data_IF_446096268983
#
_entry.id   IF_446096268983
#
_cell.length_a   1.000
_cell.length_b   1.000
_cell.length_c   1.000
_cell.angle_alpha   90.00
_cell.angle_beta   90.00
_cell.angle_gamma   90.00
#
_symmetry.space_group_name_H-M   'P 1'
#
loop_
_entity.id
_entity.type
_entity.pdbx_description
1 polymer ?
#
# COMPACT_ATOMS: atom_id res chain seq x y z
N UNK A 1 9.51 -18.17 -6.45
CA UNK A 1 9.62 -17.09 -5.51
C UNK A 1 9.04 -15.54 -5.61
N UNK A 2 8.26 -15.12 -4.95
CA UNK A 2 7.61 -14.44 -5.17
C UNK A 2 8.09 -12.99 -3.93
N UNK A 3 8.49 -11.26 -4.79
CA UNK A 3 9.21 -10.35 -4.65
C UNK A 3 8.51 -9.41 -4.09
N UNK A 4 8.84 -8.64 -2.63
CA UNK A 4 7.98 -7.98 -2.20
C UNK A 4 8.65 -6.43 -2.31
N UNK A 5 8.08 -5.34 -2.90
CA UNK A 5 8.77 -3.98 -2.98
C UNK A 5 8.31 -3.15 -1.94
N UNK A 6 9.14 -2.52 -1.06
CA UNK A 6 8.37 -1.23 0.05
C UNK A 6 8.89 0.03 -0.41
N UNK A 7 7.77 0.42 -0.39
CA UNK A 7 7.11 2.12 -0.94
C UNK A 7 7.17 2.97 0.52
N UNK A 8 7.45 2.72 1.36
CA UNK A 8 7.79 4.43 2.44
C UNK A 8 9.06 3.99 2.67
N UNK A 9 9.10 4.75 4.15
CA UNK A 9 8.64 6.05 4.73
C UNK A 9 8.32 7.55 3.49
N UNK A 10 7.46 8.32 3.59
CA UNK A 10 7.94 9.44 2.38
C UNK A 10 9.02 10.37 2.34
N UNK A 11 9.44 9.94 1.60
CA UNK A 11 10.91 10.44 1.76
C UNK A 11 11.36 11.29 0.58
N UNK A 12 10.98 11.03 -0.93
CA UNK A 12 11.29 11.90 -1.82
C UNK A 12 9.89 13.22 -1.87
N UNK A 13 10.08 13.91 -2.58
CA UNK A 13 8.82 15.28 -2.43
C UNK A 13 8.27 14.61 -3.54
N UNK A 14 6.70 14.74 -3.47
CA UNK A 14 5.99 14.28 -4.44
C UNK A 14 5.57 12.97 -4.48
N UNK A 15 4.53 12.17 -4.78
CA UNK A 15 3.93 11.13 -5.33
C UNK A 15 4.42 10.58 -6.10
N UNK A 16 5.07 11.72 -7.61
CA UNK A 16 5.46 10.55 -8.86
C UNK A 16 6.39 9.48 -8.89
N UNK A 17 7.08 9.38 -7.78
CA UNK A 17 8.10 8.61 -7.71
C UNK A 17 7.80 7.45 -7.02
N UNK A 18 6.51 7.56 -6.12
CA UNK A 18 6.35 6.29 -5.67
C UNK A 18 5.27 5.26 -7.14
N UNK A 19 4.88 6.14 -8.18
CA UNK A 19 4.08 5.88 -8.95
C UNK A 19 4.83 5.15 -10.06
N UNK A 20 6.58 5.86 -10.47
CA UNK A 20 7.09 5.01 -11.23
C UNK A 20 7.53 3.46 -10.58
N UNK A 21 8.11 3.75 -9.50
CA UNK A 21 8.57 2.48 -8.31
C UNK A 21 6.83 1.65 -8.98
N UNK A 22 6.03 1.66 -8.41
CA UNK A 22 5.19 0.97 -8.49
C UNK A 22 4.96 0.43 -9.81
N UNK A 23 5.03 0.99 -10.85
CA UNK A 23 5.00 0.73 -12.11
C UNK A 23 5.43 -0.40 -12.41
N UNK A 24 6.68 0.09 -12.04
CA UNK A 24 8.08 -0.72 -12.46
C UNK A 24 7.94 -2.30 -11.94
N UNK A 25 7.88 -1.94 -10.36
CA UNK A 25 7.68 -3.11 -9.70
C UNK A 25 6.76 -4.23 -10.46
N UNK A 26 5.64 -3.86 -11.29
CA UNK A 26 4.83 -4.30 -11.54
C UNK A 26 4.78 -4.63 -12.82
N UNK A 27 5.69 -4.23 -13.93
CA UNK A 27 6.42 -4.71 -14.88
C UNK A 27 7.10 -5.86 -14.59
N UNK A 28 8.49 -5.59 -13.49
CA UNK A 28 9.21 -6.89 -13.37
C UNK A 28 8.74 -7.80 -12.63
N UNK A 29 7.35 -8.21 -12.04
CA UNK A 29 6.61 -9.17 -12.23
C UNK A 29 7.28 -9.33 -9.83
N UNK A 30 6.92 -7.84 -9.82
CA UNK A 30 7.17 -8.07 -7.80
C UNK A 30 5.39 -8.79 -7.28
N UNK A 31 5.14 -8.86 -6.79
CA UNK A 31 4.15 -9.83 -6.28
C UNK A 31 3.00 -8.96 -5.09
N UNK A 32 3.69 -8.31 -4.79
CA UNK A 32 3.04 -7.19 -3.35
C UNK A 32 4.16 -5.77 -3.47
N UNK A 33 3.27 -4.84 -3.64
CA UNK A 33 4.29 -3.21 -2.66
C UNK A 33 3.43 -3.36 -1.37
N UNK A 34 4.52 -3.21 -0.52
CA UNK A 34 4.17 -3.31 0.95
C UNK A 34 4.68 -1.76 1.33
N UNK A 35 3.75 -1.04 2.45
CA UNK A 35 3.71 0.01 2.97
C UNK A 35 3.86 0.01 3.99
N UNK A 36 4.72 0.25 4.84
CA UNK A 36 4.95 0.51 6.13
C UNK A 36 4.01 1.54 7.18
N UNK A 37 3.41 1.76 8.28
CA UNK A 37 2.43 3.08 9.02
C UNK A 37 3.63 2.92 10.18
N UNK A 38 4.35 4.05 9.78
CA UNK A 38 5.68 4.84 11.07
C UNK A 38 5.22 5.98 11.30
N UNK A 39 5.66 6.89 12.07
CA UNK A 39 5.52 8.06 12.59
C UNK A 39 5.12 9.01 11.76
N UNK A 40 5.67 9.08 10.23
CA UNK A 40 5.48 9.79 9.21
C UNK A 40 3.86 10.16 8.41
N UNK A 41 3.41 8.65 8.34
CA UNK A 41 2.38 8.86 7.15
C UNK A 41 1.78 7.36 7.56
N UNK A 42 0.16 7.26 7.56
CA UNK A 42 -0.41 6.31 7.29
C UNK A 42 -0.11 5.11 6.08
N UNK A 43 -0.46 3.73 6.32
CA UNK A 43 0.19 3.05 5.17
C UNK A 43 -1.06 2.92 3.76
N UNK A 44 -2.48 3.47 4.02
CA UNK A 44 -3.47 3.26 3.38
C UNK A 44 -3.51 4.02 2.15
N UNK A 45 -3.20 5.78 2.56
CA UNK A 45 -3.26 6.57 1.62
C UNK A 45 -1.90 6.45 0.65
N UNK A 46 -1.09 6.08 0.91
CA UNK A 46 -0.11 5.69 -0.29
C UNK A 46 0.34 4.25 -0.99
N UNK A 47 -0.64 3.14 -0.57
CA UNK A 47 -1.32 2.32 -1.37
C UNK A 47 -2.39 2.79 -2.17
N UNK A 48 -3.59 3.49 -1.43
CA UNK A 48 -4.43 3.76 -2.71
C UNK A 48 -3.61 4.69 -3.83
N UNK A 49 -2.98 5.52 -3.31
CA UNK A 49 -2.51 6.60 -4.35
C UNK A 49 -1.24 5.66 -5.88
N UNK A 50 -0.66 4.72 -5.34
CA UNK A 50 0.10 3.85 -6.06
C UNK A 50 -1.41 2.82 -6.81
N UNK A 51 -1.75 2.35 -5.91
CA UNK A 51 -3.31 1.48 -6.38
C UNK A 51 -3.89 2.18 -7.92
N UNK A 52 -4.09 3.14 -7.80
CA UNK A 52 -4.72 3.68 -8.55
C UNK A 52 -4.21 3.88 -10.30
N UNK A 53 -2.78 3.36 -10.08
CA UNK A 53 -1.61 3.79 -10.99
C UNK A 53 -0.75 2.40 -11.56
N UNK A 54 -2.04 1.19 -10.97
CA UNK A 54 -1.53 -0.06 -10.92
C UNK A 54 -2.15 -1.08 -10.80
N UNK A 55 -2.22 -1.93 -11.93
CA UNK A 55 -3.33 -2.91 -12.24
C UNK A 55 -3.37 -4.67 -11.94
N UNK A 56 -2.63 -4.95 -11.39
CA UNK A 56 -1.95 -6.39 -11.10
C UNK A 56 -1.02 -6.75 -10.08
N UNK A 57 -0.24 -5.80 -9.32
CA UNK A 57 0.58 -6.03 -7.79
C UNK A 57 -0.32 -6.04 -6.59
N UNK A 58 -0.39 -7.07 -6.31
CA UNK A 58 -1.21 -6.34 -4.57
C UNK A 58 -0.80 -5.34 -3.97
N UNK A 59 -1.70 -4.68 -3.30
CA UNK A 59 -1.29 -3.88 -2.08
C UNK A 59 -1.33 -4.40 -0.41
N UNK A 60 -0.21 -4.06 0.06
CA UNK A 60 0.06 -4.69 1.35
C UNK A 60 0.38 -3.43 2.36
N UNK A 61 -0.11 -4.07 3.28
CA UNK A 61 0.02 -2.78 4.70
C UNK A 61 1.57 -3.83 5.46
N UNK A 62 2.04 -3.14 5.89
CA UNK A 62 3.37 -3.80 6.58
C UNK A 62 3.89 -2.72 7.31
N UNK A 63 3.31 -2.47 8.50
CA UNK A 63 2.01 -3.37 8.91
C UNK A 63 1.20 -1.78 9.49
N UNK A 64 -0.24 -1.90 9.35
CA UNK A 64 -1.12 -1.41 9.87
C UNK A 64 -1.02 -1.49 11.31
N UNK A 65 -0.45 -0.06 12.09
CA UNK A 65 -0.93 0.32 13.67
C UNK A 65 -2.23 -0.18 13.94
N UNK A 66 -2.18 -0.98 15.05
CA UNK A 66 -3.86 -1.05 15.65
C UNK A 66 -4.35 0.02 16.51
N UNK A 67 -3.46 0.38 16.82
CA UNK A 67 -3.80 1.35 17.70
C UNK A 67 -4.25 2.85 17.43
N UNK A 68 -3.69 3.22 15.59
CA UNK A 68 -3.58 4.35 15.44
C UNK A 68 -5.20 4.52 14.68
N UNK A 69 -5.68 3.53 14.70
CA UNK A 69 -7.26 4.05 14.53
C UNK A 69 -8.30 2.90 15.22
N UNK A 70 -9.40 3.36 15.19
CA UNK A 70 -10.71 3.16 16.05
C UNK A 70 -11.17 1.29 14.92
N UNK A 71 -11.55 0.17 15.43
CA UNK A 71 -11.35 -0.96 14.85
C UNK A 71 -12.39 -0.90 13.55
N UNK A 72 -13.59 0.32 13.70
CA UNK A 72 -14.44 0.31 12.23
C UNK A 72 -14.08 1.20 11.46
N UNK A 73 -12.89 2.60 11.74
CA UNK A 73 -12.17 2.90 10.63
C UNK A 73 -11.04 2.05 10.09
N UNK A 74 -10.59 0.95 10.71
CA UNK A 74 -9.46 0.35 9.59
C UNK A 74 -10.43 -0.90 8.92
N UNK A 75 -11.69 -1.27 9.44
CA UNK A 75 -12.28 -2.02 8.48
C UNK A 75 -12.78 -1.00 7.43
N UNK A 76 -13.25 -0.08 7.52
CA UNK A 76 -13.95 1.43 6.19
C UNK A 76 -12.34 1.16 5.40
N UNK A 77 -11.10 1.75 6.04
CA UNK A 77 -10.33 1.71 5.21
C UNK A 77 -9.48 0.63 4.17
N UNK A 78 -9.72 -0.44 4.71
CA UNK A 78 -9.47 -2.04 4.38
C UNK A 78 -10.68 -2.15 3.22
N UNK A 79 -11.77 -1.86 3.44
CA UNK A 79 -13.05 -2.02 2.86
C UNK A 79 -12.83 -1.50 1.57
N UNK A 80 -12.57 -0.70 1.89
CA UNK A 80 -12.62 0.85 0.47
C UNK A 80 -10.86 0.59 -0.50
N UNK A 81 -10.41 0.21 -0.17
CA UNK A 81 -9.07 0.29 -0.78
C UNK A 81 -8.78 -1.58 -1.72
N UNK A 82 -9.45 -2.15 -0.93
CA UNK A 82 -9.72 -4.06 -1.65
C UNK A 82 -10.70 -3.50 -2.64
N UNK A 83 -11.36 -2.47 -2.51
CA UNK A 83 -12.92 -2.40 -3.53
C UNK A 83 -12.10 -1.68 -4.57
N UNK A 84 -11.63 -0.82 -4.72
CA UNK A 84 -11.51 0.42 -5.50
C UNK A 84 -9.58 -0.64 -6.49
N UNK A 85 -9.18 -1.34 -5.73
CA UNK A 85 -7.94 -2.25 -6.25
C UNK A 85 -8.50 -3.28 -7.04
N UNK A 86 -9.58 -3.48 -6.84
CA UNK A 86 -10.17 -5.23 -7.49
C UNK A 86 -9.78 -6.10 -6.95
N UNK A 87 -9.54 -5.91 -5.47
CA UNK A 87 -9.69 -7.20 -4.32
C UNK A 87 -7.96 -7.39 -4.77
N UNK A 88 -6.95 -6.27 -4.73
CA UNK A 88 -5.92 -6.56 -4.47
C UNK A 88 -4.94 -6.37 -3.15
N UNK A 89 -5.83 -6.11 -1.76
CA UNK A 89 -5.33 -5.56 -0.91
C UNK A 89 -4.87 -6.79 0.63
N UNK A 90 -3.64 -6.58 0.89
CA UNK A 90 -3.35 -7.84 1.79
C UNK A 90 -2.88 -7.12 3.06
N UNK A 91 -3.86 -7.35 3.93
CA UNK A 91 -3.77 -6.57 5.40
C UNK A 91 -3.38 -7.19 6.16
N UNK A 92 -1.71 -7.06 6.73
CA UNK A 92 -1.29 -6.70 7.64
C UNK A 92 -1.44 -6.38 8.95
N UNK A 93 -1.45 -6.49 10.19
CA UNK A 93 -1.74 -5.99 11.08
C UNK A 93 -0.74 -6.00 12.66
N UNK A 94 -0.46 -4.79 13.41
CA UNK A 94 0.08 -5.13 14.44
C UNK A 94 0.06 -3.91 15.57
#
# INVERSE_FOLDING_TARGET
MKLGLGIGPLGAPGGERMIELAKEGENLGYDTIWCPEIYGADCFTPLAWVGAHTSKINLGTSIMQISARTPASAAMHAVALDYLSNGRLILGIG
#
